data_IF_744372448702
#
_entry.id   IF_744372448702
#
_cell.length_a   1.000
_cell.length_b   1.000
_cell.length_c   1.000
_cell.angle_alpha   90.00
_cell.angle_beta   90.00
_cell.angle_gamma   90.00
#
_symmetry.space_group_name_H-M   'P 1'
#
loop_
_entity.id
_entity.type
_entity.pdbx_description
1 polymer ?
#
# COMPACT_ATOMS: atom_id res chain seq x y z
N UNK A 1 24.60 13.54 -11.38
CA UNK A 1 24.82 14.30 -13.10
C UNK A 1 23.94 13.91 -13.74
N UNK A 2 24.18 13.10 -14.57
CA UNK A 2 23.80 12.10 -15.62
C UNK A 2 21.90 12.59 -15.78
N UNK A 3 21.25 12.09 -14.67
CA UNK A 3 19.77 12.18 -14.15
C UNK A 3 19.32 13.92 -14.30
N UNK A 4 20.31 14.68 -14.03
CA UNK A 4 19.61 15.81 -13.38
C UNK A 4 20.08 16.81 -15.18
N UNK A 5 21.21 16.37 -15.83
CA UNK A 5 21.10 16.86 -16.81
C UNK A 5 20.25 16.39 -18.49
N UNK A 6 19.52 15.34 -17.99
CA UNK A 6 18.94 15.14 -19.21
C UNK A 6 17.72 15.88 -19.09
N UNK A 7 17.24 15.74 -20.68
CA UNK A 7 15.82 16.99 -20.92
C UNK A 7 14.82 16.41 -20.19
N UNK A 8 14.54 14.42 -20.61
CA UNK A 8 13.85 14.18 -19.74
C UNK A 8 14.24 13.33 -18.26
N UNK A 9 14.26 14.04 -17.56
CA UNK A 9 14.44 13.16 -15.89
C UNK A 9 13.59 11.74 -16.01
N UNK A 10 12.10 12.20 -15.93
CA UNK A 10 11.51 10.84 -15.82
C UNK A 10 11.76 9.54 -16.66
N UNK A 11 11.72 10.13 -17.89
CA UNK A 11 12.40 8.39 -18.87
C UNK A 11 13.82 8.11 -18.59
N UNK A 12 14.90 8.73 -18.07
CA UNK A 12 16.24 8.67 -17.64
C UNK A 12 15.64 7.64 -16.45
N UNK A 13 14.87 7.79 -15.24
CA UNK A 13 14.93 7.02 -14.73
C UNK A 13 14.26 5.90 -14.52
N UNK A 14 13.07 5.80 -15.65
CA UNK A 14 12.67 4.52 -15.71
C UNK A 14 13.44 3.61 -16.46
N UNK A 15 14.30 4.21 -17.49
CA UNK A 15 15.04 3.31 -17.92
C UNK A 15 16.20 3.05 -17.10
N UNK A 16 16.37 3.63 -15.94
CA UNK A 16 17.51 2.80 -15.25
C UNK A 16 16.90 1.91 -14.42
N UNK A 17 15.92 1.84 -13.88
CA UNK A 17 14.55 1.19 -13.31
C UNK A 17 14.29 0.41 -13.98
N UNK A 18 14.25 -0.27 -15.09
CA UNK A 18 14.38 -1.22 -16.29
C UNK A 18 15.73 -1.99 -16.59
N UNK A 19 16.97 -1.50 -16.73
CA UNK A 19 18.04 -1.84 -16.44
C UNK A 19 18.39 -2.28 -15.28
N UNK A 20 18.04 -1.83 -13.91
CA UNK A 20 18.16 -3.08 -13.15
C UNK A 20 17.67 -4.01 -12.62
N UNK A 21 16.41 -4.32 -13.63
CA UNK A 21 15.57 -5.47 -13.65
C UNK A 21 16.08 -6.30 -14.62
N UNK A 22 16.53 -6.10 -15.66
CA UNK A 22 17.09 -6.91 -17.31
C UNK A 22 18.21 -7.19 -16.58
N UNK A 23 19.38 -6.33 -15.86
CA UNK A 23 20.92 -6.71 -15.82
C UNK A 23 20.78 -7.31 -14.42
N UNK A 24 21.88 -8.41 -14.80
CA UNK A 24 22.34 -9.78 -13.58
C UNK A 24 23.08 -8.95 -12.81
N UNK A 25 22.50 -8.01 -11.98
CA UNK A 25 23.60 -6.87 -11.37
C UNK A 25 23.37 -8.16 -9.91
N UNK A 26 24.97 -7.41 -9.00
CA UNK A 26 24.92 -7.82 -7.97
C UNK A 26 24.19 -7.46 -6.86
N UNK A 27 23.04 -8.18 -5.70
CA UNK A 27 21.69 -7.50 -5.13
C UNK A 27 22.22 -6.01 -4.19
N UNK A 28 23.66 -6.12 -3.69
CA UNK A 28 23.83 -5.20 -2.65
C UNK A 28 24.00 -3.55 -3.66
N UNK A 29 24.11 -3.67 -5.15
CA UNK A 29 24.68 -2.68 -6.06
C UNK A 29 23.51 -2.34 -6.52
N UNK A 30 22.82 -2.90 -6.73
CA UNK A 30 20.87 -3.28 -6.96
C UNK A 30 20.13 -2.24 -6.29
N UNK A 31 20.17 -2.74 -4.79
CA UNK A 31 19.53 -1.94 -3.50
C UNK A 31 20.12 -0.63 -3.46
N UNK A 32 21.28 -0.24 -3.75
CA UNK A 32 21.84 0.96 -3.49
C UNK A 32 21.04 1.58 -4.54
N UNK A 33 21.19 1.49 -5.90
CA UNK A 33 20.70 1.70 -6.91
C UNK A 33 19.37 2.18 -6.35
N UNK A 34 18.69 1.94 -6.05
CA UNK A 34 17.02 1.88 -5.88
C UNK A 34 16.76 3.12 -5.33
N UNK A 35 17.67 2.86 -3.78
CA UNK A 35 17.61 3.35 -2.53
C UNK A 35 17.62 5.11 -2.95
N UNK A 36 18.48 5.44 -4.15
CA UNK A 36 18.92 6.54 -4.89
C UNK A 36 17.65 6.79 -5.98
N UNK A 37 17.14 5.84 -6.58
CA UNK A 37 15.78 6.22 -7.67
C UNK A 37 14.90 6.58 -6.47
N UNK A 38 14.48 6.31 -5.86
CA UNK A 38 13.40 6.75 -4.67
C UNK A 38 13.92 8.01 -4.29
N UNK A 39 15.03 8.07 -3.90
CA UNK A 39 15.23 9.79 -3.69
C UNK A 39 14.89 10.50 -4.83
N UNK A 40 15.19 10.40 -6.18
CA UNK A 40 15.48 10.72 -6.92
C UNK A 40 13.58 11.12 -7.19
N UNK A 41 12.97 9.99 -7.55
CA UNK A 41 11.51 9.98 -8.19
C UNK A 41 10.91 11.09 -7.24
N UNK A 42 11.18 11.51 -5.94
CA UNK A 42 10.34 11.93 -5.01
C UNK A 42 11.23 13.61 -5.25
N UNK A 43 12.13 13.59 -5.77
CA UNK A 43 12.57 15.37 -6.02
C UNK A 43 12.21 15.85 -7.08
N UNK A 44 11.38 14.95 -7.94
CA UNK A 44 10.62 15.75 -9.32
C UNK A 44 9.53 16.91 -8.88
N UNK A 45 9.18 17.49 -10.23
CA UNK A 45 8.18 18.36 -10.15
C UNK A 45 7.02 18.17 -9.85
N UNK A 46 6.63 16.46 -9.75
CA UNK A 46 5.41 15.98 -9.84
C UNK A 46 6.30 14.28 -8.93
N UNK A 47 5.84 13.93 -8.11
CA UNK A 47 6.62 13.01 -7.58
C UNK A 47 5.81 11.63 -8.13
N UNK A 48 6.38 10.86 -8.50
CA UNK A 48 6.12 9.13 -8.95
C UNK A 48 5.86 8.77 -7.94
N UNK A 49 5.08 8.41 -7.08
CA UNK A 49 4.75 7.61 -5.90
C UNK A 49 4.46 6.24 -6.41
N UNK A 50 4.15 5.70 -7.86
CA UNK A 50 4.04 4.49 -8.62
C UNK A 50 5.06 4.01 -8.28
N UNK A 51 5.89 4.54 -9.15
CA UNK A 51 7.75 4.25 -9.45
C UNK A 51 8.38 3.75 -8.52
N UNK A 52 8.27 4.83 -6.89
CA UNK A 52 8.81 4.86 -5.66
C UNK A 52 8.31 3.59 -4.78
N UNK A 53 6.97 3.33 -5.00
CA UNK A 53 6.35 1.68 -4.27
C UNK A 53 7.23 0.88 -5.31
N UNK A 54 7.03 0.89 -6.46
CA UNK A 54 7.79 -0.22 -6.98
C UNK A 54 9.23 -0.49 -6.69
N UNK A 55 9.70 0.40 -6.48
CA UNK A 55 11.45 0.72 -5.97
C UNK A 55 11.60 -0.39 -4.65
N UNK A 56 10.77 0.21 -3.89
CA UNK A 56 10.32 0.15 -2.87
C UNK A 56 10.11 -1.50 -2.48
N UNK A 57 9.50 -1.86 -3.22
CA UNK A 57 8.74 -3.53 -3.59
C UNK A 57 10.05 -4.63 -3.79
N UNK A 58 11.07 -4.16 -4.47
CA UNK A 58 12.11 -4.47 -5.13
C UNK A 58 13.02 -4.73 -3.99
N UNK A 59 13.77 -3.71 -3.32
CA UNK A 59 14.17 -3.75 -2.10
C UNK A 59 13.41 -4.61 -0.79
N UNK A 60 11.79 -4.99 -0.97
CA UNK A 60 12.06 -5.57 -0.06
C UNK A 60 11.11 -4.91 1.21
N UNK A 61 11.38 -3.47 1.27
CA UNK A 61 11.09 -2.59 2.01
C UNK A 61 9.59 -2.14 2.94
N UNK A 62 8.69 -3.00 3.54
CA UNK A 62 7.53 -2.72 3.63
C UNK A 62 7.16 -1.71 4.56
N UNK A 63 8.22 -1.56 5.22
CA UNK A 63 7.77 -0.02 6.32
C UNK A 63 7.53 1.39 5.29
N UNK A 64 8.55 1.23 4.71
CA UNK A 64 9.02 2.60 3.61
C UNK A 64 7.70 2.79 3.23
N UNK A 65 7.05 1.68 2.30
CA UNK A 65 6.32 1.76 1.59
C UNK A 65 4.81 2.28 2.49
N UNK A 66 4.32 1.46 3.86
CA UNK A 66 3.45 2.18 4.23
C UNK A 66 3.53 3.56 4.85
N UNK A 67 4.86 3.82 5.23
CA UNK A 67 5.25 4.98 5.51
C UNK A 67 4.48 6.16 4.02
N UNK A 68 4.94 5.85 2.82
CA UNK A 68 4.36 6.56 1.59
C UNK A 68 3.00 6.58 1.40
N UNK A 69 2.42 5.27 1.36
CA UNK A 69 0.95 5.05 1.72
C UNK A 69 0.36 5.74 2.70
N UNK A 70 1.00 6.30 4.25
CA UNK A 70 0.40 6.96 4.80
C UNK A 70 0.42 8.48 4.86
N UNK A 71 1.51 8.92 4.15
CA UNK A 71 1.91 10.07 4.13
C UNK A 71 0.91 10.56 2.91
N UNK A 72 0.29 9.64 1.59
CA UNK A 72 -0.68 10.34 0.50
C UNK A 72 -1.98 10.09 0.89
N UNK A 73 -2.24 9.09 2.47
CA UNK A 73 -4.08 9.31 3.34
C UNK A 73 -3.83 10.31 3.78
N UNK A 74 -2.20 10.79 4.08
CA UNK A 74 -2.85 12.25 5.11
C UNK A 74 -3.05 13.71 4.29
N UNK A 75 -3.10 13.35 3.07
CA UNK A 75 -3.14 14.84 2.30
C UNK A 75 -4.62 15.29 1.65
N UNK A 76 -5.13 16.28 1.96
CA UNK A 76 -6.44 16.39 2.09
C UNK A 76 -6.78 16.77 0.60
N UNK A 77 -5.86 15.89 -0.97
CA UNK A 77 -6.01 16.05 -2.16
C UNK A 77 -7.11 14.44 -2.39
N UNK A 78 -7.79 14.64 -3.06
CA UNK A 78 -8.93 13.20 -3.49
C UNK A 78 -7.77 12.73 -3.93
N UNK A 79 -7.38 13.35 -5.18
CA UNK A 79 -6.30 12.53 -5.97
C UNK A 79 -5.26 11.73 -5.25
N UNK A 80 -4.59 12.11 -3.92
CA UNK A 80 -3.48 11.46 -3.97
C UNK A 80 -4.42 9.96 -3.06
N UNK A 81 -5.46 10.38 -2.02
CA UNK A 81 -5.84 9.35 -1.50
C UNK A 81 -6.62 8.38 -2.92
N UNK A 82 -7.15 8.62 -3.91
CA UNK A 82 -7.21 7.79 -4.78
C UNK A 82 -5.68 6.97 -5.45
N UNK A 83 -4.27 7.56 -5.65
CA UNK A 83 -3.05 6.98 -6.37
C UNK A 83 -2.64 6.44 -5.10
N UNK A 84 -3.04 6.40 -3.59
CA UNK A 84 -2.75 5.37 -2.71
C UNK A 84 -4.04 3.92 -2.75
N UNK A 85 -4.97 4.61 -2.58
CA UNK A 85 -5.68 2.79 -2.91
C UNK A 85 -5.18 2.41 -4.43
N UNK A 86 -4.97 2.58 -5.54
CA UNK A 86 -4.28 2.37 -6.89
C UNK A 86 -2.98 1.38 -6.77
N UNK A 87 -2.11 2.34 -5.67
CA UNK A 87 -1.35 1.58 -5.27
C UNK A 87 -1.10 0.17 -3.79
N UNK A 88 -1.92 0.22 -3.47
CA UNK A 88 -2.63 -0.55 -2.76
C UNK A 88 -2.50 -2.30 -3.27
N UNK A 89 -3.92 -1.63 -4.80
CA UNK A 89 -4.07 -2.56 -5.41
C UNK A 89 -2.77 -3.35 -6.33
N UNK A 90 -2.18 -2.88 -6.96
CA UNK A 90 -0.92 -2.95 -7.95
C UNK A 90 -0.34 -4.06 -6.85
N UNK A 91 0.05 -3.09 -5.22
CA UNK A 91 0.79 -4.37 -4.56
C UNK A 91 -0.17 -5.66 -4.03
N UNK A 92 -1.23 -5.79 -4.06
CA UNK A 92 -1.86 -6.73 -4.02
C UNK A 92 -1.63 -8.05 -5.07
N UNK A 93 -1.81 -7.12 -6.13
CA UNK A 93 -1.43 -8.23 -7.50
C UNK A 93 0.08 -8.29 -8.07
N UNK A 94 0.93 -7.79 -7.02
CA UNK A 94 2.11 -8.48 -7.01
C UNK A 94 2.76 -9.40 -6.43
N UNK A 95 1.56 -10.17 -5.50
CA UNK A 95 1.20 -11.77 -5.17
C UNK A 95 2.34 -11.80 -4.17
N UNK A 96 3.25 -10.75 -3.20
CA UNK A 96 3.88 -10.80 -2.29
C UNK A 96 3.06 -11.44 -0.65
N UNK A 97 2.92 -12.02 -0.26
CA UNK A 97 1.90 -12.09 0.71
C UNK A 97 2.57 -11.87 2.09
N UNK A 98 3.88 -11.92 2.37
CA UNK A 98 4.88 -11.82 3.41
C UNK A 98 5.05 -10.39 3.38
N UNK A 99 5.32 -9.51 2.77
CA UNK A 99 5.73 -8.37 2.21
C UNK A 99 4.49 -7.89 2.28
N UNK A 100 3.31 -7.85 1.96
CA UNK A 100 1.85 -7.41 2.30
C UNK A 100 1.35 -7.73 3.79
N UNK A 101 1.94 -8.36 4.39
CA UNK A 101 1.94 -8.54 5.76
C UNK A 101 2.08 -7.57 6.78
N UNK A 102 3.55 -7.17 6.31
CA UNK A 102 5.03 -6.38 7.09
C UNK A 102 4.45 -5.17 6.76
N UNK A 103 3.88 -4.53 5.40
CA UNK A 103 3.03 -3.41 5.26
C UNK A 103 2.00 -3.35 5.91
N UNK A 104 0.98 -4.32 5.97
CA UNK A 104 -0.28 -3.62 7.26
C UNK A 104 0.39 -3.77 8.53
N UNK A 105 1.30 -4.11 9.05
CA UNK A 105 2.00 -4.48 9.99
C UNK A 105 2.43 -2.45 10.43
N UNK A 106 2.93 -2.23 9.11
CA UNK A 106 4.04 -0.95 9.45
C UNK A 106 2.79 0.08 9.28
N UNK A 107 1.59 0.01 8.98
CA UNK A 107 0.72 0.59 9.28
C UNK A 107 -0.13 1.34 10.65
N UNK A 108 -0.27 2.50 10.66
CA UNK A 108 -0.22 2.71 12.02
C UNK A 108 -1.66 1.85 12.09
N UNK A 109 -2.36 1.81 13.59
CA UNK A 109 -3.04 1.04 14.30
C UNK A 109 -4.26 2.35 14.48
N UNK A 110 -5.01 1.79 12.81
CA UNK A 110 -6.55 2.96 13.72
C UNK A 110 -6.96 2.49 14.95
N UNK A 111 -7.22 2.57 16.26
CA UNK A 111 -7.25 2.45 17.20
C UNK A 111 -8.56 1.31 17.46
N UNK A 112 -7.93 -0.14 16.93
CA UNK A 112 -9.27 -0.67 17.93
C UNK A 112 -8.45 -1.85 18.68
N UNK A 113 -8.70 -0.79 19.50
CA UNK A 113 -8.76 -1.36 21.16
C UNK A 113 -10.24 -2.51 21.34
N UNK A 114 -10.10 -3.65 20.62
CA UNK A 114 -10.44 -4.36 21.36
C UNK A 114 -9.54 -6.16 21.01
N UNK A 115 -10.04 -6.58 22.90
CA UNK A 115 -9.39 -7.87 23.05
C UNK A 115 -7.64 -8.72 23.17
N UNK A 116 -7.05 -7.89 24.19
CA UNK A 116 -6.58 -8.73 25.36
C UNK A 116 -6.68 -8.77 26.60
N UNK A 117 -8.17 -8.78 27.23
CA UNK A 117 -8.17 -9.47 28.98
C UNK A 117 -7.24 -10.65 29.30
N UNK A 118 -6.17 -10.44 30.10
CA UNK A 118 -6.48 -10.83 31.44
C UNK A 118 -4.93 -11.21 31.93
N UNK A 119 -4.59 -10.68 33.04
CA UNK A 119 -4.83 -10.51 34.28
C UNK A 119 -3.55 -10.02 35.31
N UNK A 120 -3.77 -8.88 35.83
CA UNK A 120 -3.82 -8.57 37.13
C UNK A 120 -3.87 -6.96 38.00
N UNK A 121 -4.43 -6.96 39.06
CA UNK A 121 -4.57 -6.33 40.20
C UNK A 121 -4.38 -4.68 40.63
N UNK A 122 -5.30 -4.40 40.62
CA UNK A 122 -5.14 -3.87 41.94
C UNK A 122 -4.90 -2.35 42.52
N UNK A 123 -5.81 -1.49 42.12
CA UNK A 123 -5.94 -0.60 43.58
C UNK A 123 -7.06 0.53 43.17
N UNK A 124 -7.92 0.95 44.25
CA UNK A 124 -8.64 2.04 44.04
C UNK A 124 -8.53 3.31 44.36
N UNK A 125 -8.69 4.39 44.15
CA UNK A 125 -9.01 5.72 44.75
C UNK A 125 -9.41 6.85 43.86
N UNK A 126 -10.20 7.43 44.60
CA UNK A 126 -11.20 8.38 44.14
C UNK A 126 -11.30 9.95 43.79
N UNK A 127 -11.83 10.32 43.22
CA UNK A 127 -12.40 12.00 43.37
C UNK A 127 -11.96 13.03 42.47
N UNK A 128 -12.83 13.87 41.59
CA UNK A 128 -12.71 15.10 41.92
C UNK A 128 -13.21 15.73 40.66
N UNK A 129 -14.26 15.83 39.82
CA UNK A 129 -14.75 17.17 39.26
C UNK A 129 -14.10 18.14 37.87
N UNK A 130 -15.42 18.13 37.01
CA UNK A 130 -15.64 18.97 35.85
C UNK A 130 -14.90 20.38 35.67
N UNK A 131 -14.71 20.61 34.64
CA UNK A 131 -15.39 21.80 33.84
C UNK A 131 -14.37 22.68 32.54
N UNK A 132 -15.02 22.85 31.35
CA UNK A 132 -14.37 23.13 30.74
C UNK A 132 -13.28 23.36 30.01
N UNK A 133 -13.17 22.78 28.44
CA UNK A 133 -12.71 23.56 27.33
C UNK A 133 -13.18 22.73 25.74
N UNK A 134 -14.29 23.69 25.91
CA UNK A 134 -14.76 23.42 24.15
C UNK A 134 -13.60 23.91 23.47
N UNK A 135 -12.99 23.35 22.69
CA UNK A 135 -12.00 23.46 21.72
C UNK A 135 -11.56 22.68 20.82
N UNK A 136 -12.02 21.48 21.02
CA UNK A 136 -11.33 19.90 20.42
C UNK A 136 -12.06 19.67 19.29
N UNK A 137 -13.33 20.11 19.03
CA UNK A 137 -14.55 19.19 17.96
C UNK A 137 -13.98 19.41 16.42
N UNK A 138 -13.05 20.10 16.07
CA UNK A 138 -12.73 20.22 14.82
C UNK A 138 -11.52 18.79 14.76
N UNK A 139 -10.72 18.64 15.35
CA UNK A 139 -9.33 17.24 14.89
C UNK A 139 -10.26 15.91 15.34
N UNK A 140 -11.15 15.49 15.71
CA UNK A 140 -12.04 14.42 16.13
C UNK A 140 -12.66 13.92 14.77
N UNK A 141 -13.47 14.56 13.90
CA UNK A 141 -13.99 14.71 12.71
C UNK A 141 -13.02 14.55 11.41
N UNK A 142 -11.81 15.03 11.17
CA UNK A 142 -10.65 14.34 10.91
C UNK A 142 -9.50 13.23 11.20
N UNK A 143 -9.64 13.00 12.14
CA UNK A 143 -9.24 11.68 12.40
C UNK A 143 -10.28 10.43 12.47
N UNK A 144 -11.90 10.86 12.51
CA UNK A 144 -12.67 9.92 12.08
C UNK A 144 -12.51 9.70 10.36
N UNK A 145 -12.38 10.64 9.58
CA UNK A 145 -11.98 10.24 8.37
C UNK A 145 -10.60 9.76 7.76
N UNK A 146 -9.64 10.32 8.28
CA UNK A 146 -8.50 9.25 8.13
C UNK A 146 -8.74 7.99 8.41
N UNK A 147 -8.97 7.54 9.77
CA UNK A 147 -9.12 6.28 10.18
C UNK A 147 -10.38 5.09 9.04
N UNK A 148 -11.25 6.16 8.51
CA UNK A 148 -12.02 5.39 7.55
C UNK A 148 -11.26 4.90 6.55
N UNK A 149 -10.42 5.72 6.05
CA UNK A 149 -9.67 5.95 4.92
C UNK A 149 -8.84 4.83 4.64
N UNK A 150 -7.76 4.88 6.30
CA UNK A 150 -6.85 3.54 6.62
C UNK A 150 -7.63 2.19 6.15
N UNK A 151 -8.90 2.08 7.44
CA UNK A 151 -9.39 0.76 7.11
C UNK A 151 -9.58 0.69 5.81
N UNK A 152 -10.44 1.46 5.03
CA UNK A 152 -10.20 0.74 2.86
C UNK A 152 -9.11 0.42 2.86
N UNK A 153 -8.10 1.10 3.03
CA UNK A 153 -6.67 0.68 2.74
C UNK A 153 -6.48 -0.65 2.62
N UNK A 154 -6.45 -0.75 4.46
CA UNK A 154 -6.26 -2.14 4.92
C UNK A 154 -7.29 -3.29 4.25
N UNK A 155 -8.18 -2.90 3.97
CA UNK A 155 -8.92 -3.90 3.14
C UNK A 155 -8.43 -4.32 1.82
N UNK A 156 -8.53 -3.13 0.89
CA UNK A 156 -7.73 -3.87 -0.33
C UNK A 156 -6.29 -4.62 0.35
N UNK A 157 -5.75 -4.17 0.94
CA UNK A 157 -3.98 -5.25 1.19
C UNK A 157 -4.56 -6.51 1.72
N UNK A 158 -5.50 -6.73 2.22
CA UNK A 158 -5.69 -8.18 3.11
C UNK A 158 -6.34 -9.17 1.61
N UNK A 159 -6.47 -8.61 0.09
CA UNK A 159 -6.55 -8.93 -0.54
C UNK A 159 -7.53 -10.12 -1.13
N UNK A 160 -8.90 -9.97 0.19
CA UNK A 160 -10.24 -10.23 -0.36
C UNK A 160 -10.60 -9.52 -1.10
N UNK A 161 -10.79 -8.07 -1.19
CA UNK A 161 -11.35 -7.44 -2.60
C UNK A 161 -10.95 -7.84 -3.43
N UNK A 162 -9.82 -8.22 -3.51
CA UNK A 162 -9.40 -8.65 -5.19
C UNK A 162 -9.66 -9.59 -5.98
N UNK A 163 -9.96 -10.78 -4.81
CA UNK A 163 -10.40 -11.93 -5.55
C UNK A 163 -11.59 -12.11 -5.03
N UNK A 164 -12.60 -11.45 -4.65
CA UNK A 164 -14.08 -11.11 -4.87
C UNK A 164 -14.41 -10.54 -6.31
N UNK A 165 -14.05 -9.78 -6.90
CA UNK A 165 -14.07 -8.63 -7.99
C UNK A 165 -13.25 -9.72 -9.31
N UNK A 166 -12.61 -10.55 -8.55
CA UNK A 166 -11.82 -11.20 -10.06
C UNK A 166 -12.90 -12.43 -10.28
N UNK A 167 -13.55 -13.33 -9.16
CA UNK A 167 -14.17 -14.35 -8.44
C UNK A 167 -15.68 -13.85 -9.39
N UNK A 168 -15.87 -12.04 -9.39
CA UNK A 168 -16.95 -11.96 -10.06
C UNK A 168 -16.80 -11.72 -11.79
N UNK A 169 -15.92 -11.14 -11.56
CA UNK A 169 -15.50 -11.23 -13.40
C UNK A 169 -15.61 -12.31 -13.86
N UNK A 170 -14.86 -13.82 -13.36
CA UNK A 170 -14.89 -14.86 -13.78
C UNK A 170 -16.52 -15.88 -14.28
N UNK A 171 -17.18 -15.76 -13.02
CA UNK A 171 -18.51 -15.92 -12.83
C UNK A 171 -19.40 -15.39 -14.29
N UNK A 172 -19.44 -13.85 -14.54
CA UNK A 172 -20.53 -12.94 -15.19
C UNK A 172 -19.53 -13.58 -16.72
N UNK A 173 -18.32 -13.52 -17.00
CA UNK A 173 -17.82 -13.47 -18.18
C UNK A 173 -17.03 -15.44 -18.54
N UNK A 174 -17.86 -15.59 -17.83
CA UNK A 174 -17.55 -17.58 -18.28
C UNK A 174 -17.95 -17.57 -19.83
N UNK A 175 -16.82 -18.15 -20.55
CA UNK A 175 -17.22 -17.93 -21.68
C UNK A 175 -16.58 -19.71 -22.20
N UNK A 176 -16.82 -20.57 -21.34
CA UNK A 176 -16.31 -21.97 -21.52
C UNK A 176 -17.48 -22.63 -22.75
N UNK A 177 -16.50 -23.61 -23.94
CA UNK A 177 -17.19 -24.41 -24.78
C UNK A 177 -17.21 -25.37 -23.97
N UNK A 178 -18.69 -25.81 -24.04
CA UNK A 178 -19.29 -27.27 -23.28
C UNK A 178 -18.54 -28.67 -24.39
N UNK A 179 -18.66 -28.03 -26.07
CA UNK A 179 -18.90 -28.90 -26.92
C UNK A 179 -17.02 -29.50 -26.68
N UNK A 180 -16.10 -28.67 -25.94
CA UNK A 180 -14.64 -29.43 -26.03
C UNK A 180 -15.08 -29.96 -25.12
N UNK A 181 -15.34 -29.71 -23.64
CA UNK A 181 -15.87 -30.68 -22.55
C UNK A 181 -16.17 -32.18 -22.72
N UNK A 182 -17.30 -31.93 -23.45
CA UNK A 182 -18.01 -33.42 -24.24
C UNK A 182 -17.33 -34.26 -25.14
N UNK A 183 -16.63 -33.50 -25.66
CA UNK A 183 -15.03 -34.30 -26.07
C UNK A 183 -13.99 -34.61 -25.39
N UNK A 184 -13.55 -34.37 -24.28
CA UNK A 184 -12.35 -34.85 -24.12
C UNK A 184 -13.23 -35.65 -22.78
N UNK A 185 -14.85 -35.65 -22.39
CA UNK A 185 -15.34 -36.59 -21.62
C UNK A 185 -15.54 -37.80 -22.36
N UNK A 186 -16.21 -37.69 -23.35
CA UNK A 186 -16.27 -38.75 -24.18
C UNK A 186 -15.08 -39.74 -25.19
N UNK A 187 -13.98 -39.16 -24.87
CA UNK A 187 -12.19 -40.12 -25.26
C UNK A 187 -11.66 -40.45 -24.24
N UNK A 188 -12.30 -40.17 -22.96
CA UNK A 188 -11.44 -40.42 -21.64
C UNK A 188 -12.99 -42.29 -21.03
#
# INVERSE_FOLDING_TARGET
ESVSASQDRAGSLLYTLEACQELGMSRKFRNKVLEVLVELFRKLEVPDYQHVCQCLMLLENGKAVAAVLNELLKSDSESDELLAYQIAFDLCESELQQFLGNVRQSLPEGETHESAAEKKADDATAGGDQEMKEASQASDAVESAYSIKLKKLRMILSGETLIDIHLEFLFHRNKTDKLILSNIKSAL
#
